data_IF_064776547105
#
_entry.id   IF_064776547105
#
_cell.length_a   1.000
_cell.length_b   1.000
_cell.length_c   1.000
_cell.angle_alpha   90.00
_cell.angle_beta   90.00
_cell.angle_gamma   90.00
#
_symmetry.space_group_name_H-M   'P 1'
#
loop_
_entity.id
_entity.type
_entity.pdbx_description
1 polymer ?
#
# COMPACT_ATOMS: atom_id res chain seq x y z
N UNK A 1 -7.24 2.37 -6.21
CA UNK A 1 -6.64 1.73 -5.51
C UNK A 1 -6.26 2.55 -3.69
N UNK A 2 -6.05 1.74 -3.31
CA UNK A 2 -5.97 2.05 -1.34
C UNK A 2 -4.83 1.44 -0.95
N UNK A 3 -3.74 2.00 -0.41
CA UNK A 3 -2.75 2.24 0.84
C UNK A 3 -3.26 2.12 1.74
N UNK A 4 -3.77 1.26 2.48
CA UNK A 4 -4.92 1.09 4.13
C UNK A 4 -3.52 0.76 4.92
N UNK A 5 -3.26 1.65 5.67
CA UNK A 5 -2.64 1.78 6.77
C UNK A 5 -3.07 1.47 8.72
N UNK A 6 -2.87 0.53 8.87
CA UNK A 6 -3.89 0.57 10.70
C UNK A 6 -3.02 1.04 11.66
N UNK A 7 -3.41 1.32 12.64
CA UNK A 7 -3.00 2.09 14.00
C UNK A 7 -1.88 1.45 14.21
N UNK A 8 -1.22 -0.15 14.22
CA UNK A 8 -0.31 -0.69 14.53
C UNK A 8 0.79 -0.89 13.28
N UNK A 9 0.31 0.29 12.44
CA UNK A 9 1.62 0.66 10.83
C UNK A 9 1.95 -1.13 10.31
N UNK A 10 0.35 -1.46 9.92
CA UNK A 10 0.63 -2.53 8.89
C UNK A 10 -0.18 -2.05 7.50
N UNK A 11 0.10 -2.76 6.51
CA UNK A 11 -0.36 -2.13 5.36
C UNK A 11 -1.35 -3.52 4.89
N UNK A 12 -2.40 -3.08 5.06
CA UNK A 12 -3.50 -4.11 4.35
C UNK A 12 -3.16 -4.37 2.49
N UNK A 13 -3.51 -5.73 2.63
CA UNK A 13 -2.75 -6.28 0.87
C UNK A 13 -3.69 -7.48 0.65
N UNK A 14 -3.64 -7.72 -0.62
CA UNK A 14 -4.74 -8.72 -0.87
C UNK A 14 -3.78 -9.81 -2.00
N UNK A 15 -4.02 -11.19 -1.34
CA UNK A 15 -3.27 -12.29 -1.71
C UNK A 15 -4.40 -12.60 -2.89
N UNK A 16 -4.33 -12.26 -4.07
CA UNK A 16 -5.05 -12.30 -5.33
C UNK A 16 -4.41 -12.88 -5.82
N UNK A 17 -5.82 -14.13 -6.95
CA UNK A 17 -5.27 -15.43 -8.20
C UNK A 17 -5.66 -14.52 -8.95
N UNK A 18 -4.40 -14.81 -9.59
CA UNK A 18 -4.09 -14.01 -11.29
C UNK A 18 -4.67 -15.11 -12.30
N UNK A 19 -5.68 -15.34 -13.18
CA UNK A 19 -6.09 -16.65 -13.49
C UNK A 19 -4.92 -17.05 -14.99
N UNK A 20 -4.11 -15.50 -15.12
CA UNK A 20 -3.47 -15.68 -16.23
C UNK A 20 -2.05 -16.00 -16.51
N UNK A 21 -1.63 -16.14 -14.98
CA UNK A 21 -0.37 -16.02 -14.37
C UNK A 21 -0.75 -17.72 -13.42
N UNK A 22 -1.70 -18.15 -12.92
CA UNK A 22 -1.35 -18.97 -12.07
C UNK A 22 -1.50 -19.12 -11.26
N UNK A 23 -1.28 -17.97 -10.11
CA UNK A 23 -0.64 -18.00 -9.03
C UNK A 23 -1.40 -16.57 -8.03
N UNK A 24 -1.33 -16.74 -7.00
CA UNK A 24 -1.63 -15.37 -6.48
C UNK A 24 -0.33 -13.96 -6.44
N UNK A 25 -0.84 -13.01 -6.58
CA UNK A 25 0.13 -11.80 -6.66
C UNK A 25 -0.55 -10.52 -5.51
N UNK A 26 0.57 -10.59 -4.85
CA UNK A 26 0.42 -9.41 -3.78
C UNK A 26 -0.15 -7.83 -4.65
N UNK A 27 -1.39 -7.54 -4.13
CA UNK A 27 -1.96 -6.56 -4.75
C UNK A 27 -2.60 -5.88 -3.60
N UNK A 28 -2.44 -4.30 -3.55
CA UNK A 28 -3.03 -3.33 -2.82
C UNK A 28 -4.93 -3.34 -2.92
N UNK A 29 -5.46 -2.87 -2.26
CA UNK A 29 -6.95 -3.24 -2.50
C UNK A 29 -7.64 -2.17 -3.74
N UNK A 30 -8.35 -2.46 -5.15
CA UNK A 30 -8.52 -2.09 -5.67
C UNK A 30 -9.73 -2.55 -6.81
N UNK A 31 -11.34 -2.22 -7.38
CA UNK A 31 -11.67 -1.95 -7.59
C UNK A 31 -11.98 -0.96 -8.99
N UNK A 32 -13.16 -1.47 -10.02
CA UNK A 32 -13.61 0.00 -10.76
C UNK A 32 -14.71 0.70 -10.07
N UNK A 33 -14.45 2.15 -10.85
CA UNK A 33 -15.63 2.98 -10.47
C UNK A 33 -16.51 2.43 -11.13
N UNK A 34 -18.35 2.27 -10.40
CA UNK A 34 -19.57 2.52 -11.08
C UNK A 34 -19.89 3.80 -11.83
N UNK A 35 -21.11 4.02 -10.57
CA UNK A 35 -21.17 5.10 -10.91
C UNK A 35 -20.75 6.64 -9.92
N UNK A 36 -20.11 5.99 -8.81
CA UNK A 36 -20.24 6.88 -7.83
C UNK A 36 -18.45 7.60 -8.22
N UNK A 37 -18.37 8.90 -6.99
CA UNK A 37 -17.02 8.99 -7.00
C UNK A 37 -15.69 8.30 -6.67
N UNK A 38 -14.07 8.72 -7.13
CA UNK A 38 -13.60 7.79 -6.85
C UNK A 38 -13.01 7.25 -5.74
N UNK A 39 -13.22 8.31 -4.53
CA UNK A 39 -12.97 7.93 -3.01
C UNK A 39 -14.20 7.42 -2.60
N UNK A 40 -15.59 7.47 -3.23
CA UNK A 40 -16.47 6.11 -2.88
C UNK A 40 -16.27 5.12 -2.73
N UNK A 41 -15.59 4.74 -4.24
CA UNK A 41 -15.23 3.30 -4.77
C UNK A 41 -14.28 2.81 -4.00
N UNK A 42 -12.98 3.74 -3.78
CA UNK A 42 -11.66 3.31 -2.95
C UNK A 42 -12.59 2.86 -1.62
N UNK A 43 -13.50 3.40 -1.20
CA UNK A 43 -13.87 2.52 0.37
C UNK A 43 -14.92 1.80 0.25
N UNK A 44 -15.55 1.56 -1.10
CA UNK A 44 -16.40 0.42 -1.18
C UNK A 44 -15.65 -0.93 -1.41
N UNK A 45 -14.27 -0.69 -2.28
CA UNK A 45 -13.59 -1.90 -2.36
C UNK A 45 -12.69 -1.97 -1.26
N UNK A 46 -12.44 -0.87 -0.55
CA UNK A 46 -11.30 -1.97 0.50
C UNK A 46 -12.01 -2.10 1.68
N UNK A 47 -13.33 -1.98 1.87
CA UNK A 47 -14.71 -2.65 2.60
C UNK A 47 -14.88 -4.01 2.47
N UNK A 48 -15.61 -4.31 0.86
CA UNK A 48 -15.57 -5.32 0.37
C UNK A 48 -14.64 -6.47 0.18
N UNK A 49 -13.70 -6.07 -0.69
CA UNK A 49 -12.34 -7.12 -0.54
C UNK A 49 -11.81 -7.51 0.54
N UNK A 50 -11.67 -6.93 1.21
CA UNK A 50 -11.13 -7.01 2.79
C UNK A 50 -11.62 -6.69 4.10
N UNK A 51 -12.87 -6.15 4.46
CA UNK A 51 -13.60 -6.08 5.46
C UNK A 51 -12.88 -4.98 6.34
N UNK A 52 -12.25 -4.07 6.07
CA UNK A 52 -11.65 -2.62 6.40
C UNK A 52 -12.27 -1.46 6.40
N UNK A 53 -12.20 -0.69 7.04
CA UNK A 53 -12.34 0.96 6.51
C UNK A 53 -11.83 1.56 7.10
N UNK A 54 -11.52 3.17 7.33
CA UNK A 54 -10.71 3.68 7.71
C UNK A 54 -11.31 5.12 7.89
N UNK A 55 -10.39 5.88 9.07
CA UNK A 55 -11.24 7.21 9.10
C UNK A 55 -10.83 8.39 8.74
N UNK A 56 -9.28 8.21 7.75
CA UNK A 56 -8.80 9.60 7.23
C UNK A 56 -8.59 9.03 6.04
N UNK A 57 -8.95 9.80 4.90
CA UNK A 57 -8.50 9.67 3.36
C UNK A 57 -8.00 10.68 3.38
N UNK A 58 -6.75 10.25 2.32
CA UNK A 58 -5.67 11.04 1.38
C UNK A 58 -5.82 10.89 0.05
N UNK A 59 -6.31 11.65 -0.97
CA UNK A 59 -6.31 11.43 -2.21
C UNK A 59 -4.29 11.32 -2.59
N UNK A 60 -3.98 10.58 -2.98
CA UNK A 60 -2.34 10.99 -3.48
C UNK A 60 -2.31 11.30 -4.79
N UNK A 61 -2.86 10.31 -5.85
CA UNK A 61 -2.29 10.53 -6.95
C UNK A 61 -3.58 10.39 -8.26
N UNK A 62 -3.65 10.83 -9.51
CA UNK A 62 -4.82 10.41 -10.28
C UNK A 62 -3.46 10.24 -11.79
N UNK A 63 -3.40 9.09 -12.20
CA UNK A 63 -2.52 8.47 -13.14
C UNK A 63 -3.15 7.75 -14.10
N UNK A 64 -3.42 7.98 -15.44
CA UNK A 64 -3.24 7.26 -16.91
C UNK A 64 -2.72 5.80 -16.47
N UNK A 65 -3.69 4.77 -16.79
CA UNK A 65 -3.40 3.44 -17.08
C UNK A 65 -2.26 2.76 -17.96
N UNK A 66 -2.05 4.08 -19.16
CA UNK A 66 -1.01 3.86 -20.28
C UNK A 66 -1.26 4.47 -21.68
N UNK A 67 -0.57 4.70 -22.41
CA UNK A 67 -0.83 4.87 -23.65
C UNK A 67 -2.11 4.90 -24.67
N UNK A 68 -2.64 3.34 -24.69
CA UNK A 68 -3.76 2.91 -25.04
C UNK A 68 -5.21 2.82 -24.31
N UNK A 69 -5.22 3.83 -22.97
CA UNK A 69 -6.78 3.59 -22.20
C UNK A 69 -6.21 4.86 -22.17
N UNK A 70 -8.04 5.01 -21.48
CA UNK A 70 -8.90 6.51 -21.47
C UNK A 70 -8.47 6.46 -19.87
N UNK A 71 -8.80 5.23 -19.23
CA UNK A 71 -8.75 4.94 -18.16
C UNK A 71 -7.92 5.58 -16.97
N UNK A 72 -8.22 6.16 -16.19
CA UNK A 72 -7.17 6.84 -14.84
C UNK A 72 -7.38 5.50 -13.68
N UNK A 73 -6.24 5.25 -12.91
CA UNK A 73 -6.22 4.74 -11.48
C UNK A 73 -6.01 5.69 -10.24
N UNK A 74 -6.89 5.88 -9.57
CA UNK A 74 -6.69 7.05 -8.70
C UNK A 74 -5.89 6.28 -7.20
N UNK A 75 -5.39 6.51 -6.60
CA UNK A 75 -4.82 6.18 -5.38
C UNK A 75 -4.97 7.12 -3.79
N UNK A 76 -4.93 6.46 -2.88
CA UNK A 76 -5.85 7.13 -2.09
C UNK A 76 -4.83 6.16 -0.92
N UNK A 77 -4.50 6.99 0.46
CA UNK A 77 -3.62 6.94 1.66
C UNK A 77 -5.07 6.59 2.36
N UNK A 78 -5.53 5.40 2.98
CA UNK A 78 -6.49 5.64 3.96
C UNK A 78 -5.59 4.50 5.60
N UNK A 79 -5.72 5.88 6.47
CA UNK A 79 -5.40 6.17 7.89
C UNK A 79 -6.20 5.52 8.74
N UNK A 80 -5.38 4.83 9.78
CA UNK A 80 -6.54 4.57 11.08
C UNK A 80 -7.29 3.04 10.48
N UNK A 81 -6.58 2.65 9.62
CA UNK A 81 -7.68 1.21 8.82
C UNK A 81 -8.17 -0.07 10.29
N UNK A 82 -9.18 -0.53 10.31
CA UNK A 82 -9.80 -1.08 11.09
C UNK A 82 -10.32 -2.79 10.46
N UNK A 83 -10.23 -3.64 10.65
CA UNK A 83 -11.57 -4.32 10.55
C UNK A 83 -12.72 -4.40 11.18
N UNK A 84 -13.73 -3.94 10.24
CA UNK A 84 -15.47 -3.79 10.76
C UNK A 84 -15.93 -4.54 10.13
N UNK A 85 -15.72 -5.27 9.11
CA UNK A 85 -16.86 -5.98 8.44
C UNK A 85 -16.27 -7.05 8.27
N UNK A 86 -17.01 -8.57 7.42
CA UNK A 86 -16.10 -9.47 6.99
C UNK A 86 -16.18 -8.88 5.33
N UNK A 87 -15.38 -10.13 5.01
CA UNK A 87 -14.91 -9.95 3.18
C UNK A 87 -15.97 -10.58 2.57
N UNK A 88 -16.79 -9.39 1.76
CA UNK A 88 -18.22 -8.84 0.39
C UNK A 88 -17.62 -9.40 -0.65
N UNK A 89 -16.60 -10.77 -1.02
CA UNK A 89 -16.06 -10.64 -2.06
C UNK A 89 -17.00 -10.97 -3.43
N UNK A 90 -16.94 -10.46 -4.75
CA UNK A 90 -17.77 -11.18 -5.96
C UNK A 90 -17.21 -12.40 -6.42
N UNK A 91 -17.89 -13.58 -6.49
CA UNK A 91 -18.03 -14.71 -7.18
C UNK A 91 -16.35 -14.78 -8.21
N UNK A 92 -16.22 -13.58 -8.98
CA UNK A 92 -14.93 -13.67 -9.52
C UNK A 92 -13.25 -13.32 -8.49
N UNK A 93 -13.63 -13.25 -7.52
CA UNK A 93 -12.75 -12.81 -6.51
C UNK A 93 -12.13 -13.98 -5.89
N UNK A 94 -10.71 -14.43 -5.45
CA UNK A 94 -10.51 -15.15 -4.69
C UNK A 94 -8.95 -14.42 -4.34
N UNK A 95 -9.60 -13.72 -2.79
CA UNK A 95 -8.71 -12.75 -2.36
C UNK A 95 -8.46 -13.36 -0.96
N UNK A 96 -7.24 -13.21 -0.17
CA UNK A 96 -6.91 -13.28 1.32
C UNK A 96 -6.09 -12.32 1.49
N UNK A 97 -6.46 -11.57 2.89
CA UNK A 97 -6.31 -10.45 3.20
C UNK A 97 -4.93 -10.93 3.97
N UNK A 98 -3.81 -10.04 3.64
CA UNK A 98 -2.77 -9.91 4.16
C UNK A 98 -2.25 -8.46 5.06
N UNK A 99 -1.70 -8.98 6.02
CA UNK A 99 -1.21 -7.78 7.03
C UNK A 99 0.52 -7.53 7.06
N UNK A 100 0.86 -6.13 6.23
CA UNK A 100 2.12 -6.26 5.88
C UNK A 100 2.67 -5.37 6.72
N UNK A 101 3.85 -5.27 7.80
CA UNK A 101 4.59 -4.66 8.54
C UNK A 101 5.23 -3.16 7.99
N UNK A 102 4.50 -1.92 7.99
CA UNK A 102 5.08 -1.14 7.14
C UNK A 102 6.90 -0.78 6.80
N UNK A 103 7.51 -1.45 7.53
CA UNK A 103 8.99 -1.46 7.96
C UNK A 103 9.36 -2.45 7.24
N UNK A 104 8.64 -3.65 6.42
CA UNK A 104 8.67 -4.85 5.75
C UNK A 104 8.23 -4.22 4.16
N UNK A 105 7.44 -3.71 4.04
CA UNK A 105 6.81 -3.44 2.93
C UNK A 105 7.63 -2.70 1.81
N UNK A 106 8.76 -1.75 1.96
CA UNK A 106 9.67 -1.01 1.11
C UNK A 106 10.60 -2.73 0.40
N UNK A 107 11.07 -3.48 1.62
CA UNK A 107 11.96 -4.77 0.77
C UNK A 107 10.79 -5.63 -0.67
N UNK A 108 9.35 -5.85 0.11
CA UNK A 108 8.69 -6.51 -1.00
C UNK A 108 8.37 -5.86 -2.14
N UNK A 109 8.72 -4.39 -1.89
CA UNK A 109 8.80 -3.82 -3.84
C UNK A 109 10.00 -4.05 -4.11
N UNK A 110 11.39 -3.92 -3.42
CA UNK A 110 12.04 -4.06 -3.74
C UNK A 110 12.98 -5.46 -4.36
N UNK A 111 12.18 -6.46 -3.96
CA UNK A 111 13.04 -7.95 -4.58
C UNK A 111 11.60 -8.43 -5.36
N UNK A 112 10.46 -7.30 -5.92
CA UNK A 112 9.28 -7.32 -6.94
C UNK A 112 8.36 -8.99 -6.25
N UNK A 113 8.47 -9.05 -5.29
CA UNK A 113 7.40 -9.57 -4.31
C UNK A 113 6.05 -9.10 -4.82
N UNK A 114 6.24 -7.78 -4.31
CA UNK A 114 4.80 -6.43 -4.85
C UNK A 114 5.33 -6.24 -6.25
N UNK A 115 4.75 -7.08 -7.20
CA UNK A 115 5.19 -6.41 -8.38
C UNK A 115 4.47 -6.27 -9.61
N UNK A 116 3.13 -5.93 -9.36
CA UNK A 116 2.18 -4.90 -10.08
C UNK A 116 2.39 -3.08 -10.19
N UNK A 117 2.33 -2.96 -11.41
CA UNK A 117 2.88 -1.44 -11.51
C UNK A 117 2.31 -0.49 -11.02
N UNK A 118 1.02 -0.51 -11.06
CA UNK A 118 -0.21 -0.02 -10.32
C UNK A 118 0.22 -0.30 -8.90
N UNK A 119 0.15 -0.63 -8.14
CA UNK A 119 0.52 -1.47 -6.33
C UNK A 119 2.30 -0.60 -6.20
N UNK A 120 3.12 -0.46 -7.72
CA UNK A 120 4.37 0.22 -7.46
C UNK A 120 4.00 1.61 -7.34
N UNK A 121 3.00 2.31 -7.97
CA UNK A 121 2.84 3.72 -8.35
C UNK A 121 2.09 4.12 -6.68
N UNK A 122 1.22 3.48 -6.54
CA UNK A 122 0.51 3.54 -5.32
C UNK A 122 0.77 3.58 -4.16
N UNK A 123 1.89 2.36 -4.26
CA UNK A 123 2.87 2.73 -3.15
C UNK A 123 3.77 3.70 -2.84
N UNK A 124 4.72 3.99 -3.93
CA UNK A 124 5.87 5.37 -3.68
C UNK A 124 4.92 6.58 -3.46
N UNK A 125 3.46 6.44 -4.21
CA UNK A 125 3.19 8.21 -3.44
C UNK A 125 2.69 7.92 -2.09
N UNK A 126 2.44 6.70 -1.61
CA UNK A 126 1.77 6.76 -0.32
C UNK A 126 3.28 6.70 0.86
N UNK A 127 3.83 5.80 0.30
CA UNK A 127 5.13 6.08 1.10
C UNK A 127 5.71 7.50 1.39
N UNK A 128 5.67 8.38 0.64
CA UNK A 128 6.44 9.61 0.35
C UNK A 128 5.53 10.35 1.01
N UNK A 129 4.16 10.03 0.86
CA UNK A 129 3.07 10.96 1.66
C UNK A 129 3.07 10.47 3.27
N UNK A 130 3.47 9.38 3.70
CA UNK A 130 3.43 8.62 4.96
C UNK A 130 4.80 9.44 5.61
N UNK A 131 5.95 9.38 4.78
CA UNK A 131 7.08 10.57 5.39
C UNK A 131 7.08 11.92 5.86
N UNK A 132 5.97 12.61 4.63
CA UNK A 132 5.84 13.92 4.81
C UNK A 132 4.79 14.25 6.05
N UNK A 133 4.29 12.91 6.92
CA UNK A 133 3.29 13.33 8.16
C UNK A 133 4.44 12.05 9.41
N UNK A 134 5.39 12.21 9.08
CA UNK A 134 6.41 11.73 10.02
C UNK A 134 6.65 10.54 10.60
N UNK A 135 5.94 9.43 9.32
CA UNK A 135 6.10 8.00 9.70
C UNK A 135 7.55 7.89 9.32
N UNK A 136 7.89 6.33 9.87
CA UNK A 136 9.29 5.99 9.69
C UNK A 136 9.33 4.90 9.20
N UNK A 137 9.56 4.79 7.74
CA UNK A 137 9.85 4.15 6.38
C UNK A 137 11.46 3.16 7.36
N UNK A 138 11.61 1.55 6.85
CA UNK A 138 12.89 0.99 6.99
C UNK A 138 13.99 1.57 6.37
N UNK A 139 13.80 2.62 5.67
CA UNK A 139 15.37 3.27 4.40
C UNK A 139 15.59 4.07 5.41
N UNK A 140 15.19 4.83 6.78
CA UNK A 140 15.68 5.67 8.07
C UNK A 140 16.16 4.84 8.92
N UNK A 141 15.87 3.74 9.66
CA UNK A 141 16.37 2.90 10.14
C UNK A 141 18.30 2.51 9.79
N UNK A 142 18.27 2.43 8.70
CA UNK A 142 19.72 2.12 8.07
C UNK A 142 20.28 3.61 7.98
N UNK A 143 19.82 4.78 7.67
CA UNK A 143 20.61 5.87 7.70
C UNK A 143 20.73 6.47 9.09
N UNK A 144 20.08 5.68 9.85
CA UNK A 144 20.60 6.67 11.54
C UNK A 144 20.95 6.11 11.89
N UNK A 145 21.38 4.44 11.70
CA UNK A 145 22.29 3.38 12.27
C UNK A 145 23.59 3.92 12.21
N UNK A 146 23.95 4.37 10.56
CA UNK A 146 25.32 4.42 9.82
C UNK A 146 26.24 5.62 10.50
N UNK A 147 25.11 6.67 10.80
CA UNK A 147 25.30 8.07 11.94
C UNK A 147 26.26 7.92 13.33
N UNK A 148 25.72 6.90 13.79
CA UNK A 148 26.37 6.72 15.30
C UNK A 148 27.54 5.92 15.22
N UNK A 149 27.89 5.07 14.37
CA UNK A 149 29.14 4.16 14.06
C UNK A 149 30.26 5.13 13.43
N UNK A 150 29.88 6.26 12.58
CA UNK A 150 31.21 6.97 12.00
C UNK A 150 31.71 8.08 13.33
N UNK A 151 31.06 8.12 14.33
CA UNK A 151 30.95 9.22 15.39
C UNK A 151 31.82 8.19 16.21
N UNK A 152 32.02 7.43 16.65
CA UNK A 152 32.66 6.61 17.50
C UNK A 152 34.06 6.36 17.29
N UNK A 153 34.54 6.12 15.49
CA UNK A 153 35.79 5.83 15.31
C UNK A 153 37.05 7.23 15.38
N UNK A 154 36.49 8.58 15.10
CA UNK A 154 37.07 9.86 15.34
C UNK A 154 37.32 10.18 17.07
N UNK A 155 37.17 9.45 17.69
CA UNK A 155 36.63 9.49 19.18
C UNK A 155 38.20 8.77 19.85
N UNK A 156 38.76 8.11 19.37
CA UNK A 156 39.84 6.93 19.94
C UNK A 156 40.81 7.07 18.78
N UNK A 157 41.32 8.28 18.10
CA UNK A 157 42.42 8.06 17.39
C UNK A 157 43.19 9.30 18.15
N UNK A 158 43.89 8.70 19.23
CA UNK A 158 45.27 9.64 20.06
C UNK A 158 46.61 9.33 19.10
#
# INVERSE_FOLDING_TARGET
MVFALTAKEEVIVNRQHNIHLGRRLWELPAGCMETETPLAAAKRELREETGYTAGRWLKLKSLHLGKWSLGRAHFYLALGARKTHEQELEESEDIVVERIPLARYPALLADGTISSTLCHGASYEALACLESLGYRTARQKLKSGQGKSANRRRALGH
#
